data_IF_564387025982
#
_entry.id   IF_564387025982
#
_cell.length_a   1.000
_cell.length_b   1.000
_cell.length_c   1.000
_cell.angle_alpha   90.00
_cell.angle_beta   90.00
_cell.angle_gamma   90.00
#
_symmetry.space_group_name_H-M   'P 1'
#
loop_
_entity.id
_entity.type
_entity.pdbx_description
1 polymer ?
#
# COMPACT_ATOMS: atom_id res chain seq x y z
N UNK A 1 -2.19 -3.98 -20.93
CA UNK A 1 -1.27 -4.07 -19.46
C UNK A 1 -0.21 -4.59 -20.11
N UNK A 2 1.31 -4.14 -19.74
CA UNK A 2 2.19 -4.95 -19.79
C UNK A 2 3.15 -5.01 -18.37
N UNK A 3 2.87 -6.31 -17.75
CA UNK A 3 3.01 -6.02 -16.59
C UNK A 3 5.04 -6.57 -17.00
N UNK A 4 5.74 -5.74 -15.96
CA UNK A 4 6.94 -5.90 -16.28
C UNK A 4 7.42 -6.98 -15.81
N UNK A 5 8.08 -8.21 -16.31
CA UNK A 5 8.04 -9.43 -15.80
C UNK A 5 9.85 -9.78 -15.23
N UNK A 6 10.48 -8.87 -15.43
CA UNK A 6 12.01 -8.75 -14.75
C UNK A 6 12.51 -8.58 -13.07
N UNK A 7 11.20 -7.93 -12.51
CA UNK A 7 11.32 -8.46 -11.77
C UNK A 7 10.90 -9.58 -10.73
N UNK A 8 11.65 -10.28 -10.48
CA UNK A 8 11.28 -11.69 -9.99
C UNK A 8 10.36 -11.53 -8.61
N UNK A 9 8.94 -11.19 -8.76
CA UNK A 9 8.29 -11.42 -7.59
C UNK A 9 7.90 -12.75 -7.25
N UNK A 10 9.01 -13.33 -6.51
CA UNK A 10 9.00 -14.31 -5.70
C UNK A 10 7.14 -14.56 -4.79
N UNK A 11 6.54 -15.44 -5.24
CA UNK A 11 5.09 -15.59 -4.69
C UNK A 11 5.05 -16.50 -3.41
N UNK A 12 5.57 -15.57 -2.50
CA UNK A 12 5.63 -15.57 -1.19
C UNK A 12 4.21 -16.48 -1.17
N UNK A 13 4.33 -17.73 -0.30
CA UNK A 13 2.96 -18.40 0.31
C UNK A 13 2.28 -17.58 1.41
N UNK A 14 2.64 -16.15 1.73
CA UNK A 14 2.09 -15.39 3.19
C UNK A 14 1.32 -13.96 2.69
N UNK A 15 0.53 -14.04 2.79
CA UNK A 15 -0.02 -12.82 2.05
C UNK A 15 0.72 -11.36 2.42
N UNK A 16 0.95 -10.00 1.44
CA UNK A 16 1.84 -9.33 2.38
C UNK A 16 0.93 -8.01 3.29
N UNK A 17 1.28 -8.03 3.98
CA UNK A 17 0.27 -7.36 4.96
C UNK A 17 1.23 -5.52 4.73
N UNK A 18 -0.81 -5.17 4.52
CA UNK A 18 -0.38 -3.65 4.11
C UNK A 18 -1.26 -2.80 4.90
N UNK A 19 -0.39 -1.78 5.52
CA UNK A 19 -0.94 -0.88 6.48
C UNK A 19 -1.90 0.53 5.85
N UNK A 20 -2.64 1.12 5.70
CA UNK A 20 -3.36 2.69 5.28
C UNK A 20 -2.89 3.72 5.88
N UNK A 21 -1.84 4.40 5.24
CA UNK A 21 -1.67 5.62 6.12
C UNK A 21 -2.20 6.99 5.47
N UNK A 22 -3.44 7.24 6.53
CA UNK A 22 -4.27 8.24 5.65
C UNK A 22 -4.76 9.10 7.02
N UNK A 23 -4.95 10.80 7.15
CA UNK A 23 -6.05 11.21 8.06
C UNK A 23 -7.35 11.20 8.02
N UNK A 24 -7.68 10.64 6.50
CA UNK A 24 -9.25 10.64 5.92
C UNK A 24 -9.49 9.12 5.87
N UNK A 25 -10.35 9.46 6.89
CA UNK A 25 -11.24 7.79 7.37
C UNK A 25 -12.22 7.03 6.38
N UNK A 26 -12.62 7.99 5.29
CA UNK A 26 -13.34 7.59 4.16
C UNK A 26 -12.18 6.81 3.20
N UNK A 27 -11.23 7.03 2.96
CA UNK A 27 -10.43 6.52 2.04
C UNK A 27 -10.18 5.65 3.02
N UNK A 28 -9.42 5.96 3.87
CA UNK A 28 -9.21 4.48 4.46
C UNK A 28 -9.39 3.33 4.42
N UNK A 29 -10.71 3.60 4.86
CA UNK A 29 -11.98 2.41 4.40
C UNK A 29 -12.66 1.82 3.09
N UNK A 30 -12.28 2.84 2.14
CA UNK A 30 -12.28 2.80 0.65
C UNK A 30 -11.18 1.60 0.46
N UNK A 31 -10.06 2.02 0.38
CA UNK A 31 -8.83 1.42 0.10
C UNK A 31 -8.69 0.28 0.94
N UNK A 32 -9.04 -0.10 2.38
CA UNK A 32 -9.23 -1.42 3.18
C UNK A 32 -10.22 -2.09 2.66
N UNK A 33 -11.59 -2.07 1.98
CA UNK A 33 -12.07 -2.54 1.33
C UNK A 33 -11.83 -3.07 -0.01
N UNK A 34 -10.90 -2.15 -0.63
CA UNK A 34 -10.18 -2.91 -2.17
C UNK A 34 -9.19 -3.54 -1.79
N UNK A 35 -8.49 -3.47 -0.97
CA UNK A 35 -7.47 -4.60 -1.06
C UNK A 35 -7.71 -5.21 -0.27
N UNK A 36 -8.59 -5.69 0.69
CA UNK A 36 -9.22 -6.95 1.46
C UNK A 36 -10.23 -7.72 0.30
N UNK A 37 -10.31 -7.56 -0.84
CA UNK A 37 -10.28 -7.87 -2.32
C UNK A 37 -9.47 -8.59 -2.81
N UNK A 38 -8.04 -8.70 -2.67
CA UNK A 38 -7.02 -9.37 -3.19
C UNK A 38 -6.60 -10.27 -2.50
N UNK A 39 -6.28 -11.71 -3.08
CA UNK A 39 -6.08 -12.64 -1.94
C UNK A 39 -4.44 -13.03 -1.19
N UNK A 40 -3.73 -11.88 -1.93
CA UNK A 40 -2.37 -11.88 -1.60
C UNK A 40 -1.96 -10.90 -0.44
N UNK A 41 -3.21 -9.87 -0.39
CA UNK A 41 -3.08 -8.89 0.87
C UNK A 41 -3.75 -8.76 1.95
N UNK A 42 -3.18 -8.63 2.97
CA UNK A 42 -3.62 -8.53 4.18
C UNK A 42 -3.68 -6.66 4.93
N UNK A 43 -5.19 -6.55 5.04
CA UNK A 43 -4.98 -4.97 5.65
C UNK A 43 -4.48 -5.06 7.03
N UNK A 44 -3.75 -4.08 7.55
CA UNK A 44 -3.24 -4.82 9.00
C UNK A 44 -2.42 -3.23 9.60
N UNK A 45 -2.54 -2.98 10.92
CA UNK A 45 -1.76 -1.91 11.78
C UNK A 45 -0.37 -1.64 10.89
N UNK A 46 0.01 -0.52 11.14
CA UNK A 46 1.29 -0.33 10.57
C UNK A 46 2.52 -0.52 11.79
N UNK A 47 2.04 -1.63 12.99
CA UNK A 47 2.92 -2.14 13.28
C UNK A 47 3.30 -3.35 12.75
N UNK A 48 2.44 -4.02 12.32
CA UNK A 48 2.41 -5.05 11.58
C UNK A 48 2.55 -5.34 10.09
N UNK A 49 3.09 -4.00 9.32
CA UNK A 49 2.40 -4.21 8.00
C UNK A 49 4.23 -4.28 7.50
N UNK A 50 4.38 -5.11 6.26
CA UNK A 50 5.55 -5.62 5.48
C UNK A 50 5.42 -4.03 4.38
N UNK A 51 4.54 -3.35 4.38
CA UNK A 51 4.50 -2.04 3.16
C UNK A 51 3.26 -1.11 4.26
N UNK A 52 3.74 0.54 4.14
CA UNK A 52 2.78 1.15 4.07
C UNK A 52 2.05 2.29 3.11
N UNK A 53 1.10 2.40 2.76
CA UNK A 53 0.58 3.07 1.66
C UNK A 53 0.13 3.96 2.14
N UNK A 54 1.00 5.59 2.06
CA UNK A 54 1.23 7.24 2.71
C UNK A 54 0.42 7.38 1.36
N UNK A 55 -0.66 7.84 1.94
CA UNK A 55 -1.67 9.04 1.26
C UNK A 55 -0.68 10.50 1.85
N UNK A 56 -0.37 11.07 0.94
CA UNK A 56 -0.04 12.66 1.60
C UNK A 56 -0.96 13.84 1.35
N UNK A 57 -1.97 13.64 0.85
CA UNK A 57 -3.02 14.67 1.47
C UNK A 57 -2.74 15.66 0.56
N UNK A 58 -2.67 16.77 1.30
CA UNK A 58 -2.34 17.93 0.81
C UNK A 58 -0.73 18.36 0.59
N UNK A 59 0.06 17.83 1.27
CA UNK A 59 1.37 17.99 1.28
C UNK A 59 1.89 17.06 0.36
N UNK A 60 1.20 16.80 -1.32
CA UNK A 60 1.78 16.38 -2.07
C UNK A 60 3.02 17.34 -2.98
N UNK A 61 3.23 18.49 -2.61
CA UNK A 61 3.96 19.65 -2.71
C UNK A 61 5.50 18.81 -2.28
N UNK A 62 5.88 18.01 -1.04
CA UNK A 62 6.96 17.24 -0.84
C UNK A 62 7.26 16.20 -0.74
N UNK A 63 6.54 15.51 -1.73
CA UNK A 63 6.76 13.91 -2.13
C UNK A 63 7.34 13.77 -3.10
N UNK A 64 7.92 14.71 -3.81
CA UNK A 64 9.05 14.49 -5.29
C UNK A 64 10.05 15.28 -4.85
N UNK A 65 10.36 16.17 -3.86
CA UNK A 65 11.14 16.83 -3.35
C UNK A 65 12.54 16.09 -2.75
N UNK A 66 12.57 15.05 -2.55
CA UNK A 66 13.53 14.08 -1.62
C UNK A 66 13.99 12.31 -2.39
N UNK A 67 13.30 12.38 -3.57
CA UNK A 67 14.62 11.82 -4.50
C UNK A 67 15.86 12.13 -4.73
N UNK A 68 16.45 12.50 -4.08
CA UNK A 68 17.89 12.73 -4.24
C UNK A 68 19.03 11.75 -3.72
#
# INVERSE_FOLDING_TARGET
MSYNSTVPLERTDTPIKVAVVTDDALLRSALASLLSREADLEVTSLAGADVALWDPGVDAAQVVDKLG
#
